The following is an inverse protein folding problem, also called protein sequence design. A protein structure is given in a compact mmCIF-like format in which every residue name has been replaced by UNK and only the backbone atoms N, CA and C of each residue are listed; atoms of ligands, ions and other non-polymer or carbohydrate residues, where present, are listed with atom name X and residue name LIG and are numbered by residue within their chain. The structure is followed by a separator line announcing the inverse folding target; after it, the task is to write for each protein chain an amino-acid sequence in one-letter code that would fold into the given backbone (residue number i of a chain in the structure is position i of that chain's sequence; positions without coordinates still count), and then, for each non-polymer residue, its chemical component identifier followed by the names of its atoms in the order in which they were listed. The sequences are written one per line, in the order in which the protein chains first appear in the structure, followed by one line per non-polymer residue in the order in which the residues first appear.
data_IF_024763718156
#
_entry.id   IF_024763718156
#
_cell.length_a   1.000
_cell.length_b   1.000
_cell.length_c   1.000
_cell.angle_alpha   90.00
_cell.angle_beta   90.00
_cell.angle_gamma   90.00
#
_symmetry.space_group_name_H-M   'P 1'
#
loop_
_entity.id
_entity.type
_entity.pdbx_description
1 polymer ?
#
# COMPACT_ATOMS: atom_id res chain seq x y z
N UNK A 1 -30.86 10.38 22.69
CA UNK A 1 -31.24 10.73 21.30
C UNK A 1 -31.90 9.49 20.74
N UNK A 2 -32.98 8.67 20.46
CA UNK A 2 -33.06 7.38 19.89
C UNK A 2 -32.67 7.10 18.70
N UNK A 3 -32.07 5.73 18.44
CA UNK A 3 -31.41 5.17 17.44
C UNK A 3 -32.50 5.93 16.15
N UNK A 4 -32.51 5.95 15.18
CA UNK A 4 -33.12 6.18 13.73
C UNK A 4 -34.04 5.16 13.38
N UNK A 5 -33.72 3.70 13.67
CA UNK A 5 -33.83 2.47 13.56
C UNK A 5 -35.59 2.15 14.10
N UNK A 6 -35.70 2.62 15.14
CA UNK A 6 -37.55 2.52 15.24
C UNK A 6 -37.73 3.34 14.61
N UNK A 7 -38.71 3.40 13.47
CA UNK A 7 -39.30 4.45 12.74
C UNK A 7 -39.16 4.52 11.23
N UNK A 8 -38.96 2.92 11.01
CA UNK A 8 -38.25 2.50 9.95
C UNK A 8 -39.24 1.39 9.58
N UNK A 9 -40.11 1.30 8.25
CA UNK A 9 -41.06 0.21 7.97
C UNK A 9 -42.36 0.54 7.25
N UNK A 10 -43.04 -0.71 6.88
CA UNK A 10 -44.36 0.20 6.57
C UNK A 10 -45.42 0.12 7.27
N UNK A 11 -46.24 1.18 7.40
CA UNK A 11 -47.21 1.42 8.39
C UNK A 11 -48.56 1.90 7.68
N UNK A 12 -49.86 0.59 8.20
CA UNK A 12 -50.84 0.99 7.64
C UNK A 12 -51.47 2.05 9.20
N UNK A 13 -52.21 2.71 7.95
CA UNK A 13 -53.28 3.97 8.82
C UNK A 13 -54.20 3.65 8.70
N UNK A 14 -55.30 3.81 9.65
CA UNK A 14 -56.60 3.27 9.04
C UNK A 14 -57.73 5.09 9.58
N UNK A 15 -57.68 5.30 8.78
CA UNK A 15 -59.16 6.90 8.53
C UNK A 15 -60.52 5.86 8.98
N UNK A 16 -61.02 6.32 10.11
CA UNK A 16 -62.79 6.05 10.68
C UNK A 16 -63.22 7.22 10.62
N UNK A 17 -64.58 7.43 9.54
CA UNK A 17 -65.28 8.54 10.08
C UNK A 17 -66.42 7.78 10.47
N UNK A 18 -67.12 8.47 11.19
CA UNK A 18 -68.98 8.34 12.03
C UNK A 18 -69.69 9.25 12.42
N UNK A 19 -70.40 8.62 12.88
CA UNK A 19 -71.72 9.49 13.15
C UNK A 19 -71.64 8.88 14.44
N UNK A 20 -73.24 8.89 15.29
CA UNK A 20 -73.54 8.62 16.38
C UNK A 20 -73.60 6.80 16.38
N UNK A 21 -74.23 6.88 15.59
CA UNK A 21 -75.03 5.33 15.04
C UNK A 21 -73.77 4.81 13.76
N UNK A 22 -73.49 5.25 12.70
CA UNK A 22 -72.60 4.81 11.93
C UNK A 22 -71.17 5.18 11.46
N UNK A 23 -70.23 4.42 10.90
CA UNK A 23 -68.69 4.43 10.72
C UNK A 23 -68.75 3.88 9.09
N UNK A 24 -67.96 4.66 8.35
CA UNK A 24 -66.84 4.09 7.47
C UNK A 24 -65.04 4.26 7.65
N UNK A 25 -64.57 3.48 7.21
CA UNK A 25 -63.15 3.42 7.30
C UNK A 25 -62.61 3.39 5.91
N UNK A 26 -61.54 3.48 5.79
CA UNK A 26 -60.40 3.55 4.52
C UNK A 26 -58.93 3.08 4.91
N UNK A 27 -58.41 2.71 4.53
CA UNK A 27 -56.57 2.59 4.82
C UNK A 27 -55.72 2.56 4.01
N UNK A 28 -54.44 3.06 4.23
CA UNK A 28 -53.24 3.73 3.51
C UNK A 28 -52.12 2.92 4.19
N UNK A 29 -51.28 2.72 3.12
CA UNK A 29 -49.90 2.47 3.84
C UNK A 29 -48.88 3.30 3.28
N UNK A 30 -48.22 3.34 4.16
CA UNK A 30 -46.85 4.79 4.48
C UNK A 30 -45.58 3.61 4.46
N UNK A 31 -44.52 4.23 3.68
CA UNK A 31 -43.09 3.47 3.77
C UNK A 31 -42.44 4.71 4.35
N UNK A 32 -41.83 4.26 5.21
CA UNK A 32 -40.27 4.93 6.25
C UNK A 32 -39.31 4.57 5.63
N UNK A 33 -37.96 5.01 5.09
CA UNK A 33 -36.73 4.26 4.85
C UNK A 33 -36.07 5.52 4.73
N UNK A 34 -34.64 5.57 5.12
CA UNK A 34 -33.19 5.96 4.61
C UNK A 34 -32.47 5.63 3.71
N UNK A 35 -31.23 6.40 3.04
CA UNK A 35 -30.41 5.85 1.92
C UNK A 35 -29.75 4.79 3.10
N UNK A 36 -29.19 3.46 2.13
CA UNK A 36 -28.02 2.74 3.09
C UNK A 36 -26.57 3.89 3.61
N UNK A 37 -26.24 2.83 4.74
CA UNK A 37 -25.05 3.29 5.02
C UNK A 37 -24.26 2.60 5.51
N UNK A 38 -23.09 2.20 4.63
CA UNK A 38 -21.84 1.74 4.50
C UNK A 38 -20.79 2.23 5.14
N UNK A 39 -20.57 1.07 6.34
CA UNK A 39 -19.22 1.34 7.20
C UNK A 39 -18.06 0.57 6.70
N UNK A 40 -17.13 0.70 6.06
CA UNK A 40 -15.62 -0.11 5.94
C UNK A 40 -14.72 -0.16 6.49
N UNK A 41 -13.98 -1.34 6.44
CA UNK A 41 -12.22 -1.27 7.07
C UNK A 41 -11.43 0.13 6.57
N UNK A 42 -10.64 0.97 7.64
CA UNK A 42 -9.39 1.69 6.92
C UNK A 42 -8.88 1.09 5.61
N UNK A 43 -7.67 1.43 5.13
CA UNK A 43 -6.68 1.13 4.50
C UNK A 43 -6.09 -0.03 4.56
N UNK A 44 -5.83 -1.20 3.51
CA UNK A 44 -5.80 -2.45 3.92
C UNK A 44 -3.83 -3.20 3.28
N UNK A 45 -3.34 -3.70 3.34
CA UNK A 45 -2.29 -4.44 2.82
C UNK A 45 -2.22 -6.30 2.58
N UNK A 46 -2.37 -6.34 0.99
CA UNK A 46 -2.37 -7.65 1.18
C UNK A 46 -0.93 -8.46 0.58
N UNK A 47 -0.06 -9.20 0.80
CA UNK A 47 0.70 -10.12 0.39
C UNK A 47 0.36 -10.60 -1.07
N UNK A 48 1.07 -10.78 -2.53
CA UNK A 48 0.28 -11.43 -3.15
C UNK A 48 1.32 -12.67 -3.06
N UNK A 49 0.47 -13.86 -3.60
CA UNK A 49 -0.68 -14.63 -4.42
C UNK A 49 -1.67 -14.62 -3.09
N UNK A 50 -1.78 -14.14 -1.90
CA UNK A 50 -3.21 -13.84 -1.26
C UNK A 50 -3.80 -12.95 -1.53
N UNK A 51 -5.43 -13.42 -1.14
CA UNK A 51 -6.18 -12.98 -1.23
C UNK A 51 -6.78 -11.68 -0.13
N UNK A 52 -7.17 -10.87 -0.38
CA UNK A 52 -7.40 -9.83 0.27
C UNK A 52 -9.26 -9.82 1.00
N UNK A 53 -9.37 -10.08 2.17
CA UNK A 53 -10.94 -10.37 3.17
C UNK A 53 -11.22 -8.79 3.23
N UNK A 54 -12.22 -8.89 2.35
CA UNK A 54 -13.42 -7.46 2.43
C UNK A 54 -14.05 -8.12 3.65
N UNK A 55 -14.41 -6.55 4.33
CA UNK A 55 -15.56 -6.94 5.19
C UNK A 55 -16.09 -5.17 5.63
N UNK A 56 -17.63 -5.36 5.43
CA UNK A 56 -18.58 -4.11 4.85
C UNK A 56 -19.18 -4.69 5.93
N UNK A 57 -19.84 -3.50 7.10
CA UNK A 57 -21.09 -3.25 7.88
C UNK A 57 -22.10 -2.25 6.78
N UNK A 58 -23.18 -2.90 6.37
CA UNK A 58 -24.24 -2.29 6.03
C UNK A 58 -25.57 -1.93 6.06
N UNK A 59 -25.94 -0.90 7.17
CA UNK A 59 -27.38 -0.44 7.22
C UNK A 59 -28.12 -0.52 5.99
N UNK A 60 -29.18 -1.15 5.29
CA UNK A 60 -30.41 -1.53 4.57
C UNK A 60 -31.02 0.10 4.90
N UNK A 61 -31.33 0.83 6.10
CA UNK A 61 -32.24 1.77 6.03
C UNK A 61 -33.58 1.45 5.51
N UNK A 62 -33.96 -0.14 5.48
CA UNK A 62 -35.40 -0.31 5.25
C UNK A 62 -35.51 -1.29 6.96
N UNK A 63 -37.07 -1.03 7.25
CA UNK A 63 -37.31 -1.61 7.82
C UNK A 63 -38.42 -3.13 7.33
N UNK A 64 -38.80 -3.54 8.13
CA UNK A 64 -40.21 -4.91 8.02
C UNK A 64 -41.50 -4.48 7.34
N UNK A 65 -41.68 -5.06 6.26
CA UNK A 65 -40.79 -6.26 5.69
C UNK A 65 -40.11 -5.93 4.41
N UNK A 66 -39.47 -4.89 4.18
CA UNK A 66 -38.78 -4.60 2.58
C UNK A 66 -36.90 -4.87 2.96
N UNK A 67 -36.40 -5.52 4.13
CA UNK A 67 -35.49 -5.44 4.63
C UNK A 67 -34.87 -6.36 3.09
N UNK A 68 -35.31 -7.73 2.70
CA UNK A 68 -34.80 -8.60 1.88
C UNK A 68 -34.20 -7.62 0.40
N UNK A 69 -34.48 -6.24 0.27
CA UNK A 69 -34.66 -5.38 -1.07
C UNK A 69 -33.14 -4.61 -0.94
N UNK A 70 -32.40 -4.99 -0.02
CA UNK A 70 -30.88 -4.83 -0.10
C UNK A 70 -29.74 -5.47 -1.28
N UNK A 71 -29.37 -5.00 -2.24
CA UNK A 71 -28.31 -5.22 -3.32
C UNK A 71 -26.88 -4.74 -2.66
N UNK A 72 -25.95 -5.49 -2.98
CA UNK A 72 -24.35 -5.16 -2.87
C UNK A 72 -23.87 -5.13 -4.11
N UNK A 73 -22.43 -4.59 -4.25
CA UNK A 73 -21.93 -4.89 -5.67
C UNK A 73 -20.66 -4.14 -5.50
N UNK A 74 -19.77 -4.88 -4.82
CA UNK A 74 -18.15 -4.48 -5.27
C UNK A 74 -17.58 -4.47 -6.66
N UNK A 75 -16.51 -3.49 -6.85
CA UNK A 75 -16.48 -3.40 -8.36
C UNK A 75 -14.59 -2.32 -8.39
N UNK A 76 -13.75 -2.93 -8.96
CA UNK A 76 -12.54 -1.68 -8.78
C UNK A 76 -12.93 -0.67 -9.50
N UNK A 77 -12.71 0.23 -9.16
CA UNK A 77 -12.70 1.56 -9.27
C UNK A 77 -11.20 2.29 -9.75
N UNK A 78 -10.21 1.45 -9.50
CA UNK A 78 -8.45 2.17 -10.36
C UNK A 78 -7.98 0.66 -9.80
N UNK A 79 -6.81 0.92 -10.07
CA UNK A 79 -5.47 -0.09 -9.63
C UNK A 79 -4.56 -0.86 -11.17
N UNK A 80 -3.37 -1.30 -10.79
CA UNK A 80 -3.07 -1.29 -11.98
C UNK A 80 -2.83 -2.59 -12.88
N UNK A 81 -3.65 -3.73 -12.36
CA UNK A 81 -3.94 -4.92 -12.30
C UNK A 81 -5.36 -4.96 -12.63
N UNK A 82 -5.91 -6.20 -12.71
CA UNK A 82 -7.54 -6.40 -12.34
C UNK A 82 -7.64 -7.28 -11.28
N UNK A 83 -8.55 -6.96 -10.33
CA UNK A 83 -9.87 -7.42 -9.51
C UNK A 83 -10.64 -8.52 -9.51
N UNK A 84 -10.24 -9.74 -9.09
CA UNK A 84 -11.46 -10.65 -9.15
C UNK A 84 -12.04 -11.06 -7.42
N UNK A 85 -13.25 -11.12 -7.33
CA UNK A 85 -14.53 -11.01 -6.22
C UNK A 85 -14.56 -12.50 -6.27
N UNK A 86 -14.22 -13.39 -5.24
CA UNK A 86 -14.79 -14.67 -5.21
C UNK A 86 -16.59 -14.78 -5.35
N UNK A 87 -17.46 -13.50 -4.74
CA UNK A 87 -18.76 -13.31 -5.07
C UNK A 87 -18.70 -11.84 -5.01
N UNK A 88 -19.04 -10.91 -5.62
CA UNK A 88 -18.88 -9.44 -5.95
C UNK A 88 -20.46 -9.08 -5.02
N UNK A 89 -21.08 -10.09 -4.45
CA UNK A 89 -22.70 -8.94 -4.36
C UNK A 89 -22.50 -9.80 -2.52
N UNK A 90 -21.63 -10.08 -1.81
CA UNK A 90 -21.40 -10.22 -1.09
C UNK A 90 -21.07 -9.29 -0.01
N UNK A 91 -21.69 -9.07 1.25
CA UNK A 91 -20.78 -8.29 1.81
C UNK A 91 -19.43 -8.29 1.88
N UNK A 92 -19.00 -9.20 2.49
CA UNK A 92 -17.58 -9.46 2.92
C UNK A 92 -16.98 -10.53 1.92
N UNK A 93 -16.46 -10.02 0.59
CA UNK A 93 -15.56 -11.12 -0.22
C UNK A 93 -14.45 -11.23 -0.29
N UNK A 94 -14.08 -12.55 -0.47
CA UNK A 94 -12.49 -11.92 -0.87
C UNK A 94 -12.12 -11.35 -2.33
N UNK A 95 -11.15 -10.68 -2.34
CA UNK A 95 -10.41 -10.12 -3.66
C UNK A 95 -9.33 -10.92 -3.28
N UNK A 96 -8.42 -11.13 -4.92
CA UNK A 96 -7.48 -11.31 -5.72
C UNK A 96 -7.12 -10.26 -6.29
N UNK A 97 -5.88 -10.07 -6.52
CA UNK A 97 -4.80 -8.66 -7.55
C UNK A 97 -4.39 -9.22 -8.57
N UNK A 98 -3.89 -9.35 -9.79
CA UNK A 98 -3.28 -9.48 -10.76
C UNK A 98 -1.85 -8.94 -10.58
N UNK A 99 -1.56 -8.07 -10.31
CA UNK A 99 -0.05 -7.27 -9.63
C UNK A 99 -0.41 -6.65 -8.61
N UNK A 100 0.90 -6.14 -8.20
CA UNK A 100 1.29 -5.16 -7.33
C UNK A 100 0.78 -3.51 -7.47
N UNK A 101 0.24 -3.05 -6.48
CA UNK A 101 0.03 -1.32 -6.47
C UNK A 101 -1.00 -0.89 -5.67
N UNK A 102 -1.91 -0.03 -6.11
CA UNK A 102 -2.50 0.30 -5.17
C UNK A 102 -4.12 0.55 -5.31
N UNK A 103 -5.30 -0.14 -4.67
CA UNK A 103 -5.87 -0.07 -5.66
C UNK A 103 -7.23 0.86 -4.47
N UNK A 104 -7.73 0.79 -5.70
CA UNK A 104 -9.09 1.58 -5.20
C UNK A 104 -10.63 0.78 -4.99
N UNK A 105 -11.34 0.05 -3.96
CA UNK A 105 -11.99 -0.77 -4.68
C UNK A 105 -13.76 0.09 -4.19
N UNK A 106 -14.72 0.01 -4.81
CA UNK A 106 -16.09 0.63 -4.43
C UNK A 106 -16.81 -0.80 -3.91
N UNK A 107 -17.71 -0.49 -3.13
CA UNK A 107 -19.06 -0.95 -2.45
C UNK A 107 -20.15 -0.36 -3.11
N UNK A 108 -21.53 -0.58 -3.55
CA UNK A 108 -22.06 -0.22 -3.84
C UNK A 108 -23.78 -1.03 -3.13
N UNK A 109 -23.80 0.18 -1.90
CA UNK A 109 -25.44 -0.54 -1.70
C UNK A 109 -26.34 0.09 -2.22
N UNK A 110 -27.58 -0.73 -2.72
CA UNK A 110 -29.34 -0.32 -2.99
C UNK A 110 -29.90 -0.99 -2.24
N UNK A 111 -31.28 -0.25 -2.24
CA UNK A 111 -32.21 -1.05 -0.81
C UNK A 111 -33.13 -0.92 -2.10
N UNK A 112 -33.06 -0.82 -3.08
CA UNK A 112 -35.05 -0.53 -3.94
C UNK A 112 -34.90 0.68 -4.08
N UNK A 113 -34.88 1.87 -3.72
CA UNK A 113 -34.72 3.27 -3.88
C UNK A 113 -33.39 4.30 -3.70
N UNK A 114 -33.11 3.73 -2.93
CA UNK A 114 -31.49 4.67 -2.71
C UNK A 114 -30.83 4.01 -2.88
N UNK A 115 -29.65 4.04 -2.96
CA UNK A 115 -28.58 4.26 -3.51
C UNK A 115 -27.05 4.78 -2.90
N UNK A 116 -26.15 4.06 -2.09
CA UNK A 116 -25.01 4.91 -1.24
C UNK A 116 -23.86 3.83 -1.80
N UNK A 117 -22.62 4.78 -2.00
CA UNK A 117 -21.28 4.13 -2.50
C UNK A 117 -20.27 4.53 -1.36
N UNK A 118 -19.24 3.51 -1.21
CA UNK A 118 -17.92 3.59 -0.16
C UNK A 118 -16.83 3.15 -0.89
N UNK A 119 -15.85 3.72 -0.76
CA UNK A 119 -14.56 2.99 -1.14
C UNK A 119 -13.51 2.81 -0.36
N UNK A 120 -12.87 1.67 -0.25
CA UNK A 120 -12.22 1.04 0.51
C UNK A 120 -10.37 1.09 -0.61
N UNK A 121 -9.09 1.73 -0.19
CA UNK A 121 -7.66 1.55 -0.40
C UNK A 121 -7.33 0.17 0.11
N UNK A 122 -6.71 -0.64 -1.43
CA UNK A 122 -6.08 -1.76 -1.07
C UNK A 122 -4.70 -1.54 -1.64
N UNK A 123 -3.68 -1.82 -0.74
CA UNK A 123 -1.96 -2.00 -1.18
C UNK A 123 -1.64 -3.22 -1.11
N UNK A 124 -1.87 -4.00 -2.34
CA UNK A 124 -0.70 -5.33 -2.67
C UNK A 124 0.23 -5.19 -3.12
N UNK A 125 0.44 -6.14 -2.27
CA UNK A 125 2.26 -5.87 -2.47
C UNK A 125 2.90 -7.25 -2.78
N UNK A 126 4.34 -7.67 -3.55
CA UNK A 126 4.85 -8.55 -3.98
C UNK A 126 6.11 -8.76 -3.11
N UNK A 127 6.53 -9.42 -2.96
CA UNK A 127 8.04 -10.11 -2.56
C UNK A 127 9.10 -9.14 -3.69
N UNK A 128 10.11 -8.36 -2.45
CA UNK A 128 11.33 -7.90 -3.33
C UNK A 128 12.07 -8.64 -4.04
N UNK A 129 12.00 -8.45 -5.22
CA UNK A 129 13.39 -9.11 -6.23
C UNK A 129 14.65 -8.69 -5.82
N UNK A 130 15.73 -9.47 -5.68
CA UNK A 130 17.08 -8.64 -6.08
C UNK A 130 17.91 -9.90 -6.76
N UNK A 131 19.46 -9.13 -7.03
CA UNK A 131 20.53 -9.47 -7.78
C UNK A 131 21.70 -9.41 -7.23
N UNK A 132 22.67 -9.89 -7.07
CA UNK A 132 23.82 -10.41 -6.46
C UNK A 132 24.63 -10.37 -7.26
N UNK A 133 25.59 -9.51 -7.77
CA UNK A 133 26.75 -9.45 -8.91
C UNK A 133 27.97 -10.73 -8.01
N UNK A 134 28.45 -11.68 -9.05
CA UNK A 134 29.42 -12.73 -8.53
C UNK A 134 30.51 -11.43 -8.15
N UNK A 135 31.09 -11.90 -6.69
CA UNK A 135 32.07 -11.25 -6.28
C UNK A 135 33.31 -11.47 -7.32
N UNK A 136 34.35 -11.00 -7.65
CA UNK A 136 35.63 -10.77 -8.57
C UNK A 136 36.23 -12.14 -7.54
N UNK A 137 37.16 -12.47 -7.91
CA UNK A 137 37.95 -13.70 -7.22
C UNK A 137 38.94 -12.42 -6.14
N UNK A 138 38.88 -12.42 -4.78
CA UNK A 138 39.91 -11.91 -3.83
C UNK A 138 41.08 -12.50 -3.65
N UNK A 139 41.86 -11.26 -3.49
CA UNK A 139 43.41 -12.02 -3.16
C UNK A 139 43.71 -11.45 -2.08
N UNK A 140 43.93 -11.80 -0.84
CA UNK A 140 44.36 -11.09 0.55
C UNK A 140 45.67 -10.53 0.14
N UNK A 141 45.31 -9.17 1.42
CA UNK A 141 44.48 -8.49 2.19
C UNK A 141 43.36 -7.59 1.64
N UNK A 142 43.65 -7.94 0.47
CA UNK A 142 42.67 -7.00 -0.37
C UNK A 142 40.96 -7.01 -0.03
N UNK A 143 40.16 -6.11 0.82
CA UNK A 143 39.32 -6.39 0.63
C UNK A 143 38.29 -6.87 -0.39
N UNK A 144 36.90 -7.14 -0.47
CA UNK A 144 35.91 -7.79 -1.29
C UNK A 144 35.16 -6.42 -1.02
N UNK A 145 34.47 -6.09 -2.69
CA UNK A 145 33.46 -5.33 -3.12
C UNK A 145 32.48 -6.21 -2.97
N UNK A 146 31.29 -6.28 -2.69
CA UNK A 146 30.23 -7.12 -2.57
C UNK A 146 28.71 -6.23 -3.24
N UNK A 147 28.45 -6.35 -4.82
CA UNK A 147 27.79 -5.76 -5.07
C UNK A 147 25.93 -6.43 -5.50
N UNK A 148 25.00 -5.92 -4.77
CA UNK A 148 23.75 -6.47 -4.72
C UNK A 148 22.88 -4.91 -5.24
N UNK A 149 21.25 -5.08 -5.96
CA UNK A 149 20.51 -4.17 -6.33
C UNK A 149 19.26 -4.83 -6.37
N UNK A 150 18.16 -4.15 -5.63
CA UNK A 150 17.13 -4.84 -5.63
C UNK A 150 16.63 -4.34 -6.94
N UNK A 151 15.77 -5.28 -7.49
CA UNK A 151 15.39 -5.30 -8.87
C UNK A 151 14.32 -4.49 -8.73
N UNK A 152 13.07 -5.27 -7.91
CA UNK A 152 11.78 -4.88 -7.89
C UNK A 152 11.49 -4.44 -5.98
N UNK A 153 10.85 -3.64 -5.79
CA UNK A 153 10.53 -3.08 -4.11
C UNK A 153 9.68 -4.15 -4.11
N UNK A 154 8.82 -4.45 -4.81
CA UNK A 154 7.41 -4.94 -5.08
C UNK A 154 6.17 -4.23 -3.84
N UNK A 155 6.38 -3.22 -3.93
CA UNK A 155 5.57 -2.26 -2.87
C UNK A 155 4.71 -1.36 -3.42
N UNK A 156 3.59 -1.55 -2.86
CA UNK A 156 2.31 -0.27 -3.31
C UNK A 156 2.53 1.11 -2.73
N UNK A 157 2.48 1.91 -3.45
CA UNK A 157 2.44 3.61 -3.14
C UNK A 157 1.53 3.71 -1.85
N UNK A 158 1.24 4.23 -0.50
CA UNK A 158 3.12 4.24 -0.64
C UNK A 158 3.60 3.63 0.40
N UNK A 159 5.06 4.26 -0.82
CA UNK A 159 6.18 2.77 -0.25
C UNK A 159 6.37 2.10 1.25
N UNK A 160 6.18 1.16 1.60
CA UNK A 160 7.13 0.25 2.79
C UNK A 160 8.35 1.22 2.78
N UNK A 161 8.67 0.66 4.00
CA UNK A 161 10.29 0.60 4.05
C UNK A 161 11.33 -0.73 4.20
N UNK A 162 12.02 -0.82 2.54
CA UNK A 162 12.75 -1.99 2.54
C UNK A 162 14.35 -1.57 3.05
N UNK A 163 14.06 -3.15 3.51
CA UNK A 163 15.46 -3.05 4.05
C UNK A 163 16.80 -4.01 3.52
N UNK A 164 17.85 -3.84 3.48
CA UNK A 164 18.93 -5.23 3.17
C UNK A 164 20.04 -5.35 4.32
N UNK A 165 20.43 -6.41 4.30
CA UNK A 165 21.51 -6.63 5.23
C UNK A 165 21.98 -8.00 4.66
N UNK A 166 23.93 -8.07 4.47
CA UNK A 166 24.64 -8.70 4.53
C UNK A 166 25.03 -9.93 5.73
N UNK A 167 25.18 -10.85 5.61
CA UNK A 167 25.58 -12.00 6.59
C UNK A 167 26.38 -13.10 6.27
N UNK A 168 27.03 -13.78 6.86
CA UNK A 168 28.26 -14.69 6.32
C UNK A 168 27.09 -16.46 6.76
N UNK A 169 26.68 -16.72 6.08
CA UNK A 169 25.96 -18.13 6.01
C UNK A 169 26.62 -18.98 5.99
N UNK A 170 28.09 -19.18 5.59
CA UNK A 170 28.77 -20.27 5.65
C UNK A 170 30.76 -19.96 4.80
N UNK A 171 31.74 -20.25 5.96
CA UNK A 171 32.69 -20.28 5.62
C UNK A 171 33.76 -20.97 6.91
N UNK A 172 35.01 -20.78 6.10
CA UNK A 172 35.77 -21.86 6.72
C UNK A 172 36.72 -20.19 8.05
N UNK A 173 36.34 -19.37 7.77
CA UNK A 173 36.48 -18.08 8.70
C UNK A 173 36.02 -16.78 9.31
N UNK A 174 36.06 -16.35 10.21
CA UNK A 174 34.72 -14.71 10.17
C UNK A 174 35.34 -13.75 9.03
N UNK A 175 34.21 -13.60 8.72
CA UNK A 175 34.10 -12.10 7.67
C UNK A 175 33.57 -11.30 8.35
N UNK A 176 34.17 -9.81 8.43
CA UNK A 176 34.11 -8.64 8.89
C UNK A 176 33.40 -7.74 7.34
N UNK A 177 32.20 -7.15 7.94
CA UNK A 177 32.13 -6.11 6.71
C UNK A 177 31.97 -4.62 7.24
N UNK A 178 32.07 -3.77 6.51
CA UNK A 178 32.26 -2.32 6.62
C UNK A 178 31.16 -1.63 6.88
N UNK A 179 29.99 -2.09 6.03
CA UNK A 179 28.79 -1.89 6.21
C UNK A 179 27.95 -2.71 5.94
N UNK A 180 27.23 -3.88 6.82
CA UNK A 180 26.46 -4.61 6.80
C UNK A 180 24.71 -4.17 5.79
N UNK A 181 24.40 -3.17 6.28
CA UNK A 181 23.14 -2.75 6.25
C UNK A 181 22.73 -1.62 4.91
N UNK A 182 23.94 -1.88 4.23
CA UNK A 182 24.30 -0.38 2.81
C UNK A 182 22.85 -0.66 1.88
N UNK A 183 21.93 -0.02 2.09
CA UNK A 183 20.80 0.47 1.40
C UNK A 183 21.16 0.37 -0.35
N UNK A 184 20.30 -1.13 -0.66
CA UNK A 184 20.54 -1.38 -2.11
C UNK A 184 19.42 -0.23 -2.95
N UNK A 185 20.22 0.54 -3.73
CA UNK A 185 19.14 0.97 -4.63
C UNK A 185 18.36 0.55 -5.50
N UNK A 186 17.05 0.50 -6.42
CA UNK A 186 16.99 0.00 -7.57
C UNK A 186 17.26 1.00 -8.54
N UNK A 187 16.87 -0.10 -9.91
CA UNK A 187 17.64 0.77 -11.09
C UNK A 187 16.81 1.87 -11.38
N UNK A 188 17.69 2.98 -12.00
CA UNK A 188 19.03 3.12 -12.89
C UNK A 188 20.38 3.57 -12.14
N UNK A 189 19.96 3.79 -10.91
CA UNK A 189 21.07 4.07 -9.48
C UNK A 189 22.01 2.51 -9.61
N UNK A 190 23.83 3.64 -9.26
CA UNK A 190 24.54 2.68 -9.27
C UNK A 190 24.45 1.51 -8.15
N UNK A 191 24.87 0.45 -8.12
CA UNK A 191 25.24 -0.63 -7.26
C UNK A 191 25.94 -0.68 -6.13
N UNK A 192 25.07 -0.57 -4.49
CA UNK A 192 26.05 -0.16 -3.66
C UNK A 192 26.65 -1.22 -3.08
N UNK A 193 28.28 -0.49 -2.94
CA UNK A 193 29.08 -1.49 -2.64
C UNK A 193 29.58 -1.43 -1.34
N UNK A 194 29.48 -3.26 -0.80
CA UNK A 194 29.56 -3.19 0.54
C UNK A 194 31.15 -3.99 0.36
N UNK A 195 31.98 -3.26 1.53
CA UNK A 195 33.22 -3.86 1.56
C UNK A 195 33.78 -5.41 2.74
N UNK A 196 33.93 -6.19 2.44
CA UNK A 196 34.51 -7.15 3.05
C UNK A 196 35.53 -7.66 3.35
N UNK A 197 36.00 -7.98 4.28
CA UNK A 197 37.52 -8.64 4.81
C UNK A 197 37.33 -10.15 5.27
N UNK A 198 37.80 -10.46 4.90
CA UNK A 198 38.37 -12.32 5.27
C UNK A 198 39.52 -12.01 6.87
N UNK A 199 39.36 -12.40 7.56
CA UNK A 199 40.15 -12.28 8.89
C UNK A 199 40.75 -13.31 8.91
N UNK A 200 41.97 -13.49 8.67
CA UNK A 200 42.85 -15.00 9.36
C UNK A 200 42.90 -14.72 11.17
N UNK A 201 42.32 -16.14 11.70
CA UNK A 201 42.42 -16.14 13.29
C UNK A 201 43.86 -16.91 13.03
N UNK A 202 45.08 -15.61 13.42
CA UNK A 202 46.35 -16.61 13.68
C UNK A 202 46.19 -17.55 15.01
N UNK A 203 47.03 -18.97 14.44
CA UNK A 203 46.79 -19.85 15.63
C UNK A 203 47.54 -19.56 16.56
N UNK A 204 46.68 -19.77 17.32
CA UNK A 204 47.64 -19.67 19.02
C UNK A 204 48.65 -18.44 19.60
N UNK A 205 48.07 -16.99 19.47
CA UNK A 205 49.45 -16.92 21.03
C UNK A 205 47.77 -16.44 22.01
N UNK A 206 47.61 -16.85 23.45
CA UNK A 206 47.03 -16.61 24.39
C UNK A 206 46.61 -15.08 24.37
N UNK A 207 46.26 -14.18 24.40
CA UNK A 207 45.90 -12.36 24.33
C UNK A 207 46.64 -12.01 25.87
N UNK A 208 47.95 -11.47 25.86
CA UNK A 208 47.79 -11.32 27.05
C UNK A 208 47.00 -10.28 27.76
N UNK A 209 46.63 -10.42 28.99
CA UNK A 209 45.68 -9.54 29.89
C UNK A 209 45.65 -7.92 29.72
N UNK A 210 44.88 -7.20 28.42
CA UNK A 210 45.57 -5.98 28.73
C UNK A 210 44.07 -5.72 29.49
N UNK A 211 44.60 -4.95 30.71
CA UNK A 211 44.00 -4.08 31.70
C UNK A 211 43.30 -3.00 31.20
N UNK A 212 41.83 -2.74 31.16
CA UNK A 212 41.46 -1.42 30.60
C UNK A 212 42.46 0.04 31.07
N UNK A 213 42.80 0.39 29.99
CA UNK A 213 43.71 1.49 29.59
C UNK A 213 43.11 2.64 28.19
N UNK A 214 42.43 3.01 28.54
CA UNK A 214 42.08 4.04 27.24
C UNK A 214 42.86 4.87 26.65
N UNK A 215 43.01 5.73 25.43
CA UNK A 215 43.80 6.47 25.23
C UNK A 215 42.74 7.49 24.41
N UNK A 216 42.72 8.56 24.97
CA UNK A 216 42.47 10.03 24.20
C UNK A 216 43.95 10.02 22.92
N UNK A 217 43.30 10.48 22.39
CA UNK A 217 44.14 11.68 21.03
C UNK A 217 45.03 11.44 20.35
N UNK A 218 44.62 11.09 18.94
CA UNK A 218 45.65 12.31 18.28
C UNK A 218 44.80 11.34 16.54
N UNK A 219 44.10 11.48 16.06
CA UNK A 219 43.73 11.76 14.77
C UNK A 219 44.75 12.97 14.02
N UNK A 220 45.88 12.80 13.18
CA UNK A 220 46.06 13.65 12.75
C UNK A 220 45.59 13.46 11.03
N UNK A 221 44.77 14.17 10.53
CA UNK A 221 44.42 14.25 8.81
C UNK A 221 45.15 15.11 8.08
N UNK A 222 45.92 14.58 7.24
CA UNK A 222 46.63 15.30 5.77
C UNK A 222 45.56 15.69 5.13
N UNK A 223 44.91 16.40 4.47
CA UNK A 223 43.76 17.16 3.64
C UNK A 223 44.64 17.40 1.95
N UNK A 224 43.20 16.84 1.16
CA UNK A 224 43.51 17.12 -0.01
C UNK A 224 41.81 16.78 -0.54
N UNK A 225 41.24 17.58 -0.50
CA UNK A 225 40.66 18.65 -1.57
C UNK A 225 39.58 17.66 -2.45
N UNK A 226 38.51 17.87 -2.86
CA UNK A 226 37.70 19.32 -3.00
C UNK A 226 36.11 19.07 -2.41
N UNK A 227 35.85 20.14 -2.30
CA UNK A 227 33.88 21.54 -2.03
C UNK A 227 32.88 20.28 -3.14
N UNK A 228 32.26 20.32 -2.41
CA UNK A 228 31.22 21.45 -2.36
C UNK A 228 29.65 21.32 -1.27
N UNK A 229 29.10 21.75 -0.26
CA UNK A 229 27.86 21.49 0.14
C UNK A 229 26.87 21.65 -0.68
N UNK A 230 25.88 21.09 -1.00
CA UNK A 230 24.42 21.75 -0.87
C UNK A 230 22.98 21.11 -0.81
N UNK A 231 22.63 21.59 0.20
CA UNK A 231 21.69 21.70 0.60
C UNK A 231 20.19 21.18 -0.18
N UNK A 232 19.82 19.54 0.45
CA UNK A 232 18.19 19.67 -0.80
C UNK A 232 17.14 20.30 -0.67
N UNK A 233 16.68 21.56 -1.12
CA UNK A 233 15.70 21.95 -1.12
C UNK A 233 14.63 21.25 -2.47
N UNK A 234 13.49 21.49 -2.21
CA UNK A 234 12.84 20.79 -3.11
C UNK A 234 12.47 21.94 -4.26
N UNK A 235 11.98 20.59 -5.66
CA UNK A 235 11.82 21.57 -6.52
C UNK A 235 10.27 22.03 -7.02
N UNK A 236 10.10 23.16 -6.96
CA UNK A 236 8.55 23.50 -7.28
C UNK A 236 8.81 24.07 -8.67
N UNK A 237 7.52 23.89 -9.45
CA UNK A 237 6.76 24.54 -10.58
C UNK A 237 7.99 24.36 -12.01
N UNK A 238 7.30 23.31 -12.96
CA UNK A 238 5.90 23.63 -14.00
C UNK A 238 6.33 25.01 -14.71
N UNK A 239 6.58 24.82 -16.38
CA UNK A 239 5.91 25.68 -17.34
C UNK A 239 6.49 24.66 -18.62
N UNK A 240 5.75 24.24 -19.29
CA UNK A 240 4.79 24.87 -20.52
C UNK A 240 5.38 24.29 -22.07
N UNK A 241 4.08 24.69 -22.45
CA UNK A 241 4.29 23.58 -23.94
C UNK A 241 4.61 23.84 -25.11
N UNK A 242 4.47 22.48 -25.69
CA UNK A 242 4.72 22.31 -27.37
C UNK A 242 3.93 23.07 -28.59
N UNK A 243 5.08 24.06 -29.31
CA UNK A 243 3.74 24.78 -30.24
C UNK A 243 3.79 23.54 -30.89
N UNK A 244 3.18 23.44 -32.04
CA UNK A 244 2.87 22.62 -32.87
C UNK A 244 3.38 23.92 -34.18
N UNK A 245 4.24 23.41 -35.15
CA UNK A 245 4.33 24.08 -36.55
C UNK A 245 3.14 23.61 -37.24
N UNK A 246 2.32 24.62 -37.97
CA UNK A 246 1.68 24.51 -39.07
C UNK A 246 2.13 25.19 -40.56
N UNK A 247 2.61 24.20 -41.58
CA UNK A 247 2.34 25.35 -42.93
C UNK A 247 1.45 24.80 -43.44
N UNK A 248 0.94 25.94 -44.19
CA UNK A 248 -0.09 26.22 -44.88
C UNK A 248 0.53 26.72 -46.28
N UNK A 249 -0.23 26.33 -47.38
CA UNK A 249 -0.04 26.83 -48.90
C UNK A 249 -1.01 27.61 -49.09
N UNK A 250 -0.55 28.61 -49.74
CA UNK A 250 -1.14 29.62 -50.28
C UNK A 250 -2.28 29.56 -51.78
N UNK A 251 -2.93 30.45 -52.01
CA UNK A 251 -3.96 30.16 -53.17
C UNK A 251 -3.71 31.09 -54.50
N UNK A 252 -4.33 30.39 -55.23
CA UNK A 252 -4.48 30.93 -56.62
C UNK A 252 -5.96 30.62 -57.45
N UNK A 253 -6.63 31.54 -57.74
CA UNK A 253 -8.01 31.99 -58.45
C UNK A 253 -8.92 31.64 -58.79
#
# INVERSE_FOLDING_TARGET
MASPSRWLGVYTLRLTVGDDAQAISDEMTLTVNHAPIITLAESMVVQLPDRARLTAQVDSGLGSPQQGRLTLRWSQLSGPGTVSFNEATLANPTAQFSTSGTYVLRLTANNGQLTTVADITVHANTAPTLRVAAPPLVNLPTPANLQGEIVETGLADPAGTVTSQWTLVNGPGPVTFADAQAWLPPPPLAPVAITACASRSAPGRSPPVARSRSPLTRLRWWMLGLTRASTYRPWRNWMAPSAMTASQPSPVA
#
